data_IF_687044821400
#
_entry.id   IF_687044821400
#
_cell.length_a   1.000
_cell.length_b   1.000
_cell.length_c   1.000
_cell.angle_alpha   90.00
_cell.angle_beta   90.00
_cell.angle_gamma   90.00
#
_symmetry.space_group_name_H-M   'P 1'
#
loop_
_entity.id
_entity.type
_entity.pdbx_description
1 polymer ?
#
# COMPACT_ATOMS: atom_id res chain seq x y z
N UNK A 1 -4.51 8.38 -12.94
CA UNK A 1 -5.09 9.45 -11.58
C UNK A 1 -3.49 9.81 -10.78
N UNK A 2 -3.71 10.97 -10.94
CA UNK A 2 -2.59 11.72 -10.20
C UNK A 2 -2.22 11.64 -8.63
N UNK A 3 -1.65 11.92 -8.08
CA UNK A 3 -1.56 11.53 -6.72
C UNK A 3 -2.82 12.92 -5.86
N UNK A 4 -2.23 13.93 -6.43
CA UNK A 4 -3.16 15.06 -6.32
C UNK A 4 -4.51 15.02 -6.52
N UNK A 5 -5.15 14.20 -7.39
CA UNK A 5 -6.75 14.13 -7.66
C UNK A 5 -7.11 12.80 -6.48
N UNK A 6 -6.60 11.63 -6.14
CA UNK A 6 -6.07 11.02 -5.02
C UNK A 6 -6.57 11.28 -3.68
N UNK A 7 -5.71 12.56 -3.30
CA UNK A 7 -5.88 13.18 -1.92
C UNK A 7 -7.05 13.90 -2.02
N UNK A 8 -7.44 14.30 -3.19
CA UNK A 8 -8.69 15.08 -3.35
C UNK A 8 -10.18 14.10 -3.29
N UNK A 9 -9.92 13.56 -3.91
CA UNK A 9 -11.25 12.30 -3.64
C UNK A 9 -11.11 11.60 -1.90
N UNK A 10 -10.30 11.35 -1.87
CA UNK A 10 -9.93 10.50 0.14
C UNK A 10 -10.28 11.57 0.66
N UNK A 11 -10.02 13.39 0.69
CA UNK A 11 -10.72 13.96 1.77
C UNK A 11 -12.06 14.36 1.20
N UNK A 12 -12.66 14.53 0.36
CA UNK A 12 -13.78 14.42 0.15
C UNK A 12 -14.73 13.42 0.49
N UNK A 13 -14.17 12.62 0.27
CA UNK A 13 -14.56 10.70 1.04
C UNK A 13 -14.72 10.98 2.32
N UNK A 14 -13.58 11.94 3.27
CA UNK A 14 -13.59 11.96 4.51
C UNK A 14 -12.96 10.29 5.00
N UNK A 15 -11.93 10.21 4.34
CA UNK A 15 -11.32 8.98 4.58
C UNK A 15 -9.87 9.28 4.37
N UNK A 16 -9.36 8.21 4.75
CA UNK A 16 -7.90 8.22 5.17
C UNK A 16 -7.56 7.04 4.26
N UNK A 17 -5.80 7.62 4.20
CA UNK A 17 -5.07 6.12 2.88
C UNK A 17 -3.46 5.62 3.86
N UNK A 18 -3.85 4.35 3.80
CA UNK A 18 -2.45 3.69 3.98
C UNK A 18 -2.24 2.75 2.77
N UNK A 19 -0.13 2.65 3.01
CA UNK A 19 0.16 1.96 1.59
C UNK A 19 0.83 0.87 2.46
N UNK A 20 0.81 -0.16 1.27
CA UNK A 20 1.14 -1.57 1.21
C UNK A 20 1.88 -1.94 -0.04
N UNK A 21 3.04 -1.76 0.44
CA UNK A 21 4.05 -1.90 -0.83
C UNK A 21 5.66 -2.93 -0.74
N UNK A 22 5.96 -3.63 -2.05
CA UNK A 22 7.19 -4.58 -1.72
C UNK A 22 7.81 -3.58 -2.84
N UNK A 23 7.69 -4.23 -4.11
CA UNK A 23 9.11 -3.76 -5.09
C UNK A 23 9.26 -2.54 -4.93
N UNK A 24 8.28 -1.51 -4.81
CA UNK A 24 8.30 -0.15 -5.39
C UNK A 24 9.17 0.66 -4.05
N UNK A 25 9.19 -0.32 -2.90
CA UNK A 25 10.14 0.37 -2.11
C UNK A 25 9.95 1.59 -0.85
N UNK A 26 8.60 1.77 -1.03
CA UNK A 26 8.27 3.27 -0.43
C UNK A 26 7.79 4.20 -1.25
N UNK A 27 8.17 4.16 -2.69
CA UNK A 27 7.97 5.12 -3.70
C UNK A 27 6.42 5.46 -3.75
N UNK A 28 5.31 4.69 -3.73
CA UNK A 28 3.76 5.44 -3.80
C UNK A 28 3.70 5.71 -2.63
N UNK A 29 4.05 5.80 -1.52
CA UNK A 29 4.00 6.30 -0.22
C UNK A 29 4.48 7.78 -0.35
N UNK A 30 5.71 7.77 -0.73
CA UNK A 30 7.01 9.25 -1.30
C UNK A 30 5.74 9.87 -1.81
N UNK A 31 5.45 9.46 -3.30
CA UNK A 31 4.81 10.09 -4.27
C UNK A 31 3.75 10.94 -3.68
N UNK A 32 2.59 10.48 -2.71
CA UNK A 32 1.86 10.94 -2.31
C UNK A 32 2.15 11.52 -0.78
N UNK A 33 2.56 11.81 -0.23
CA UNK A 33 3.29 12.88 0.66
C UNK A 33 4.02 13.73 0.26
N UNK A 34 4.32 13.62 -0.78
CA UNK A 34 4.85 14.74 -1.65
C UNK A 34 3.65 15.91 -2.30
N UNK A 35 2.53 15.92 -2.03
CA UNK A 35 1.71 16.67 -2.37
C UNK A 35 1.78 17.59 -1.33
N UNK A 36 1.40 18.74 -1.21
CA UNK A 36 0.78 19.60 0.01
C UNK A 36 -0.50 19.18 0.44
N UNK A 37 -0.53 19.21 1.75
CA UNK A 37 -1.70 18.83 2.35
C UNK A 37 -2.21 16.94 2.49
N UNK A 38 -1.09 16.42 2.04
CA UNK A 38 -1.15 14.79 2.26
C UNK A 38 -1.32 14.41 3.18
N UNK A 39 -0.61 14.95 5.05
CA UNK A 39 -1.14 14.64 6.00
C UNK A 39 -2.51 14.97 6.70
N UNK A 40 -3.29 15.10 6.04
CA UNK A 40 -4.69 15.39 6.57
C UNK A 40 -5.69 13.87 6.09
N UNK A 41 -4.66 13.24 4.75
CA UNK A 41 -5.42 11.97 4.61
C UNK A 41 -4.72 10.88 4.71
N UNK A 42 -3.04 11.58 4.49
CA UNK A 42 -2.65 9.99 4.50
C UNK A 42 -1.93 9.27 6.14
N UNK A 43 -2.38 8.64 6.52
CA UNK A 43 -1.97 7.99 7.65
C UNK A 43 -1.21 7.68 8.32
N UNK A 44 -0.65 6.35 7.22
CA UNK A 44 0.45 5.40 7.39
C UNK A 44 0.62 4.70 6.07
N UNK A 45 2.12 4.05 6.39
CA UNK A 45 2.69 2.74 4.86
C UNK A 45 3.64 2.06 5.84
N UNK A 46 3.27 0.67 5.10
CA UNK A 46 4.25 -0.17 5.26
C UNK A 46 5.11 -0.57 4.21
N UNK A 47 6.64 -1.20 3.86
CA UNK A 47 6.92 -1.63 2.83
C UNK A 47 7.64 -3.31 3.22
N UNK A 48 6.80 -3.89 3.25
CA UNK A 48 7.23 -5.16 3.54
C UNK A 48 7.45 -6.56 2.34
N UNK A 49 8.89 -5.96 1.93
CA UNK A 49 9.83 -6.34 0.98
C UNK A 49 9.70 -7.76 1.23
N UNK A 50 10.51 -8.25 2.06
CA UNK A 50 10.57 -9.64 2.39
C UNK A 50 9.15 -10.78 2.22
N UNK A 51 8.93 -12.13 1.54
CA UNK A 51 7.69 -12.48 1.93
C UNK A 51 7.42 -12.45 3.61
N UNK A 52 8.78 -13.21 4.53
CA UNK A 52 8.44 -13.38 5.36
C UNK A 52 7.57 -11.46 6.20
N UNK A 53 8.11 -10.26 5.63
CA UNK A 53 7.57 -9.37 6.14
C UNK A 53 5.73 -9.16 5.84
N UNK A 54 5.40 -9.95 4.62
CA UNK A 54 3.97 -9.95 4.16
C UNK A 54 3.39 -10.84 4.80
N UNK A 55 3.39 -12.01 5.64
CA UNK A 55 3.44 -12.82 5.94
C UNK A 55 2.84 -12.79 7.61
N UNK A 56 4.05 -12.28 8.24
CA UNK A 56 4.22 -11.24 9.71
C UNK A 56 3.54 -10.02 9.81
N UNK A 57 3.38 -8.94 8.88
CA UNK A 57 2.88 -7.54 9.00
C UNK A 57 1.42 -7.38 8.11
N UNK A 58 1.19 -8.28 7.02
CA UNK A 58 0.41 -8.20 6.40
C UNK A 58 -1.12 -9.39 6.77
N UNK A 59 -0.69 -10.19 7.25
CA UNK A 59 -1.26 -11.83 7.30
C UNK A 59 -1.58 -12.42 5.65
N UNK A 60 -0.34 -12.11 5.14
CA UNK A 60 -0.02 -12.65 3.54
C UNK A 60 -0.52 -14.35 3.84
N UNK A 61 -1.14 -15.06 3.21
CA UNK A 61 -0.95 -16.34 2.81
C UNK A 61 0.22 -17.03 2.79
N UNK A 62 0.74 -17.82 3.29
CA UNK A 62 2.14 -18.59 2.51
C UNK A 62 1.82 -19.45 1.27
N UNK A 63 0.86 -19.70 1.43
CA UNK A 63 0.12 -20.50 0.61
C UNK A 63 -0.14 -19.85 -1.08
N UNK A 64 -0.44 -18.54 -0.91
CA UNK A 64 -0.50 -17.30 -1.83
C UNK A 64 0.73 -17.28 -2.54
N UNK A 65 2.00 -16.68 -1.62
CA UNK A 65 3.10 -16.62 -2.23
C UNK A 65 3.13 -17.99 -2.92
N UNK A 66 3.48 -19.12 -2.42
CA UNK A 66 4.03 -20.55 -2.95
C UNK A 66 3.00 -20.82 -4.39
N UNK A 67 1.86 -20.32 -4.25
CA UNK A 67 0.88 -20.87 -5.56
C UNK A 67 1.23 -19.90 -6.73
N UNK A 68 1.20 -18.31 -6.29
CA UNK A 68 1.32 -17.22 -7.33
C UNK A 68 2.34 -16.63 -7.44
N UNK A 69 3.23 -16.44 -6.64
CA UNK A 69 4.57 -15.58 -6.46
C UNK A 69 4.04 -14.62 -5.61
N UNK A 70 5.21 -14.22 -5.10
CA UNK A 70 5.36 -12.62 -4.08
C UNK A 70 4.92 -11.82 -5.08
N UNK A 71 4.97 -11.69 -6.48
CA UNK A 71 4.79 -10.46 -7.28
C UNK A 71 3.09 -11.06 -7.90
N UNK A 72 2.25 -10.71 -7.63
CA UNK A 72 1.21 -11.19 -8.59
C UNK A 72 0.25 -10.42 -7.85
N UNK A 73 -1.27 -10.32 -8.66
CA UNK A 73 -2.48 -9.98 -8.03
C UNK A 73 -3.40 -10.54 -6.85
N UNK A 74 -3.01 -11.75 -6.94
CA UNK A 74 -3.82 -12.50 -5.65
C UNK A 74 -2.91 -12.00 -4.05
N UNK A 75 -1.86 -11.90 -3.95
CA UNK A 75 -0.78 -11.38 -3.06
C UNK A 75 -0.79 -9.66 -3.11
N UNK A 76 -1.16 -9.71 -3.54
CA UNK A 76 -1.15 -7.74 -3.47
C UNK A 76 -2.62 -7.39 -3.74
N UNK A 77 -3.57 -8.27 -3.45
CA UNK A 77 -4.77 -8.04 -2.94
C UNK A 77 -4.86 -8.78 -1.58
N UNK A 78 -3.95 -9.53 -1.02
CA UNK A 78 -4.15 -9.47 0.50
C UNK A 78 -3.56 -8.93 1.31
N UNK A 79 -2.19 -8.18 0.38
CA UNK A 79 -1.33 -7.12 1.06
C UNK A 79 -2.44 -5.89 1.47
N UNK A 80 -3.59 -5.70 0.66
CA UNK A 80 -4.72 -4.43 0.82
C UNK A 80 -5.71 -5.05 1.86
N UNK A 81 -5.83 -5.85 2.12
CA UNK A 81 -6.40 -6.50 2.91
C UNK A 81 -6.12 -6.17 4.68
#
# INVERSE_FOLDING_TARGET
MSASTLIMAVRNAKATIATAESCTGGMVAAAITAIPGASDVFDHGCVTYSNAAKVRMLDVMPVSIAQHGAVSEDVAREMAE
#
